data_IF_302765544701
#
_entry.id   IF_302765544701
#
_cell.length_a   1.000
_cell.length_b   1.000
_cell.length_c   1.000
_cell.angle_alpha   90.00
_cell.angle_beta   90.00
_cell.angle_gamma   90.00
#
_symmetry.space_group_name_H-M   'P 1'
#
loop_
_entity.id
_entity.type
_entity.pdbx_description
1 polymer ?
#
# COMPACT_ATOMS: atom_id res chain seq x y z
N UNK A 1 -2.35 -2.61 -7.74
CA UNK A 1 -1.52 -2.28 -8.77
C UNK A 1 0.13 -1.39 -8.32
N UNK A 2 1.19 -2.43 -9.03
CA UNK A 2 2.65 -2.10 -8.38
C UNK A 2 2.78 -0.56 -9.17
N UNK A 3 3.90 0.47 -8.32
CA UNK A 3 4.01 1.39 -9.31
C UNK A 3 5.10 1.27 -10.16
N UNK A 4 5.17 1.83 -11.40
CA UNK A 4 6.32 2.22 -12.07
C UNK A 4 7.46 2.90 -12.22
N UNK A 5 8.60 3.11 -12.06
CA UNK A 5 9.55 3.76 -12.49
C UNK A 5 9.22 5.03 -12.10
N UNK A 6 9.39 6.04 -10.69
CA UNK A 6 9.47 6.74 -10.47
C UNK A 6 10.03 7.40 -9.58
N UNK A 7 11.30 8.33 -10.13
CA UNK A 7 12.31 8.83 -8.92
C UNK A 7 12.03 9.77 -8.12
N UNK A 8 12.86 10.44 -6.90
CA UNK A 8 12.37 10.92 -5.61
C UNK A 8 12.36 12.34 -6.14
N UNK A 9 13.22 12.80 -7.15
CA UNK A 9 13.21 14.22 -7.60
C UNK A 9 11.87 14.42 -8.59
N UNK A 10 11.06 13.63 -8.97
CA UNK A 10 9.87 13.95 -9.04
C UNK A 10 8.63 14.21 -8.24
N UNK A 11 8.58 13.21 -7.44
CA UNK A 11 8.50 13.29 -5.90
C UNK A 11 8.42 14.63 -5.21
N UNK A 12 9.94 14.85 -4.95
CA UNK A 12 9.83 16.34 -4.24
C UNK A 12 9.56 17.31 -5.05
N UNK A 13 9.19 17.45 -6.38
CA UNK A 13 8.84 18.07 -7.01
C UNK A 13 7.55 18.72 -6.82
N UNK A 14 6.33 17.17 -6.68
CA UNK A 14 5.06 17.10 -6.75
C UNK A 14 5.14 17.47 -5.19
N UNK A 15 5.76 17.15 -4.38
CA UNK A 15 5.27 17.36 -2.88
C UNK A 15 5.54 18.57 -2.21
N UNK A 16 6.57 19.58 -2.95
CA UNK A 16 7.03 20.98 -3.39
C UNK A 16 6.40 21.93 -3.52
N UNK A 17 5.18 21.23 -5.06
CA UNK A 17 3.85 22.19 -5.47
C UNK A 17 2.70 21.94 -4.17
N UNK A 18 2.39 20.80 -3.80
CA UNK A 18 1.15 20.15 -2.92
C UNK A 18 1.23 21.33 -1.44
N UNK A 19 2.41 21.38 -1.01
CA UNK A 19 2.75 21.90 0.68
C UNK A 19 1.84 23.00 0.77
N UNK A 20 2.38 24.43 -0.41
CA UNK A 20 1.46 25.25 0.56
C UNK A 20 -0.17 25.24 0.09
N UNK A 21 -0.63 24.12 -0.48
CA UNK A 21 -2.07 23.89 -0.91
C UNK A 21 -2.84 23.28 0.46
N UNK A 22 -4.03 23.50 0.52
CA UNK A 22 -4.71 22.90 2.04
C UNK A 22 -5.77 21.93 1.11
N UNK A 23 -5.70 21.17 1.80
CA UNK A 23 -6.58 20.21 0.69
C UNK A 23 -6.75 19.62 -0.47
N UNK A 24 -7.41 19.27 -1.10
CA UNK A 24 -7.55 18.79 -2.50
C UNK A 24 -7.15 19.58 -3.60
N UNK A 25 -6.53 19.02 -4.55
CA UNK A 25 -5.95 20.14 -5.83
C UNK A 25 -6.15 19.38 -6.83
N UNK A 26 -7.11 19.82 -7.73
CA UNK A 26 -7.58 19.41 -9.18
C UNK A 26 -6.35 19.10 -10.00
N UNK A 27 -6.41 17.60 -10.65
CA UNK A 27 -4.74 17.01 -11.48
C UNK A 27 -5.17 18.33 -12.53
N UNK A 28 -5.83 18.85 -13.22
CA UNK A 28 -6.00 20.17 -14.34
C UNK A 28 -4.68 21.04 -13.58
N UNK A 29 -5.06 21.34 -12.41
CA UNK A 29 -4.24 22.23 -11.26
C UNK A 29 -2.46 21.90 -11.68
N UNK A 30 -2.42 20.92 -11.25
CA UNK A 30 -1.43 19.86 -10.93
C UNK A 30 -0.14 20.17 -12.20
N UNK A 31 -1.66 19.61 -13.24
CA UNK A 31 -0.27 19.77 -14.58
C UNK A 31 -0.31 21.23 -14.98
N UNK A 32 -0.76 21.87 -14.93
CA UNK A 32 -0.69 23.32 -15.47
C UNK A 32 0.32 24.02 -15.12
N UNK A 33 1.25 23.18 -13.76
CA UNK A 33 2.28 24.15 -12.83
C UNK A 33 3.06 23.20 -13.02
N UNK A 34 2.85 21.96 -13.36
CA UNK A 34 4.40 20.72 -12.80
C UNK A 34 4.10 20.26 -14.84
N UNK A 35 5.75 19.61 -14.83
CA UNK A 35 5.83 19.53 -16.25
C UNK A 35 5.02 17.81 -16.82
N UNK A 36 4.83 17.54 -18.07
CA UNK A 36 4.44 16.35 -18.00
C UNK A 36 4.98 15.47 -17.55
N UNK A 37 6.12 15.28 -17.09
CA UNK A 37 6.83 13.96 -17.02
C UNK A 37 6.37 13.65 -15.45
N UNK A 38 6.52 15.26 -14.56
CA UNK A 38 6.43 14.80 -12.85
C UNK A 38 5.39 14.10 -12.78
N UNK A 39 4.08 14.59 -13.30
CA UNK A 39 2.57 14.64 -13.52
C UNK A 39 2.04 13.20 -13.85
N UNK A 40 2.91 12.52 -14.74
CA UNK A 40 2.56 11.06 -15.04
C UNK A 40 1.97 10.55 -14.31
N UNK A 41 0.84 10.05 -14.62
CA UNK A 41 0.13 8.88 -13.78
C UNK A 41 0.21 7.74 -12.45
N UNK A 42 1.34 7.55 -13.34
CA UNK A 42 2.07 6.53 -12.57
C UNK A 42 3.24 6.33 -11.29
N UNK A 43 3.66 8.05 -11.49
CA UNK A 43 4.27 8.61 -10.71
C UNK A 43 3.46 9.13 -9.45
N UNK A 44 2.31 9.47 -9.82
CA UNK A 44 1.33 10.12 -8.95
C UNK A 44 0.91 8.52 -7.91
N UNK A 45 0.78 7.62 -9.14
CA UNK A 45 0.36 6.05 -8.42
C UNK A 45 1.52 5.86 -7.10
N UNK A 46 2.53 5.63 -7.40
CA UNK A 46 3.62 5.68 -7.04
C UNK A 46 4.00 6.70 -5.59
N UNK A 47 3.36 7.79 -5.48
CA UNK A 47 3.48 8.84 -4.77
C UNK A 47 2.18 8.29 -3.74
N UNK A 48 1.22 7.74 -4.43
CA UNK A 48 0.20 7.50 -3.47
C UNK A 48 0.57 5.99 -2.89
N UNK A 49 0.62 5.17 -3.64
CA UNK A 49 1.16 4.42 -2.79
C UNK A 49 2.60 4.00 -1.78
N UNK A 50 3.00 4.77 -1.76
CA UNK A 50 3.74 5.27 -0.91
C UNK A 50 3.47 5.76 0.48
N UNK A 51 2.33 6.34 0.56
CA UNK A 51 1.62 7.25 1.52
C UNK A 51 1.98 8.76 1.19
N UNK A 52 2.56 9.31 0.54
CA UNK A 52 2.62 10.47 0.44
C UNK A 52 1.91 11.59 0.05
N UNK A 53 0.77 10.92 -0.86
CA UNK A 53 -0.57 11.75 -1.73
C UNK A 53 -1.37 10.76 -0.72
N UNK A 54 -2.91 11.26 -1.16
CA UNK A 54 -4.30 10.63 -1.18
C UNK A 54 -4.97 11.36 -2.64
N UNK A 55 -5.57 10.28 -3.20
CA UNK A 55 -5.95 10.71 -4.87
C UNK A 55 -7.55 10.12 -4.91
N UNK A 56 -8.37 10.64 -5.47
CA UNK A 56 -9.46 10.31 -6.09
C UNK A 56 -9.91 10.04 -7.10
N UNK A 57 -9.24 10.03 -8.21
CA UNK A 57 -9.06 10.21 -9.49
C UNK A 57 -9.11 11.55 -10.03
N UNK A 58 -9.43 12.80 -9.40
CA UNK A 58 -9.88 13.57 -10.47
C UNK A 58 -8.67 14.50 -10.03
N UNK A 59 -8.45 14.60 -8.00
CA UNK A 59 -7.88 15.38 -7.20
C UNK A 59 -6.69 14.62 -6.29
N UNK A 60 -5.80 15.37 -6.20
CA UNK A 60 -4.57 15.14 -5.13
C UNK A 60 -4.35 15.98 -4.17
N UNK A 61 -4.27 15.05 -2.82
CA UNK A 61 -4.02 16.37 -1.44
C UNK A 61 -2.77 14.97 -1.04
N UNK A 62 -1.98 15.83 -0.46
CA UNK A 62 -0.66 15.91 0.35
C UNK A 62 -1.33 15.06 1.51
N UNK A 63 -0.71 13.79 2.27
CA UNK A 63 -0.66 13.52 3.41
C UNK A 63 0.34 13.94 4.31
N UNK A 64 -0.47 13.93 6.10
CA UNK A 64 0.11 14.25 6.88
C UNK A 64 2.09 13.72 6.72
N UNK A 65 2.22 12.59 6.86
CA UNK A 65 3.64 12.50 5.95
C UNK A 65 4.46 12.95 5.12
N UNK A 66 3.99 12.85 3.79
CA UNK A 66 4.03 13.45 2.65
C UNK A 66 4.29 15.36 2.88
N UNK A 67 3.34 15.72 3.86
CA UNK A 67 3.80 17.18 4.29
C UNK A 67 4.73 17.59 5.63
N UNK A 68 5.37 16.38 6.31
CA UNK A 68 6.24 16.62 7.21
C UNK A 68 7.84 16.20 6.07
N UNK A 69 7.57 15.51 4.97
CA UNK A 69 8.80 14.82 4.62
C UNK A 69 9.33 16.29 3.44
N UNK A 70 7.83 17.28 3.23
CA UNK A 70 8.02 18.36 2.32
C UNK A 70 8.78 19.15 2.90
N UNK A 71 8.49 19.48 4.38
CA UNK A 71 9.03 20.65 5.46
C UNK A 71 9.85 20.34 6.00
N UNK A 72 10.44 19.16 6.15
CA UNK A 72 12.02 18.99 6.47
C UNK A 72 12.98 18.97 5.24
N UNK A 73 14.31 19.55 5.81
CA UNK A 73 15.26 19.65 4.98
C UNK A 73 16.33 18.88 5.44
N UNK A 74 16.20 18.34 6.91
CA UNK A 74 17.31 17.47 7.50
C UNK A 74 17.01 15.86 6.95
N UNK A 75 17.85 15.76 6.54
CA UNK A 75 18.06 13.90 5.65
C UNK A 75 17.65 12.80 6.09
N UNK A 76 18.28 12.75 7.76
CA UNK A 76 17.87 12.20 8.85
C UNK A 76 16.43 11.74 8.61
N UNK A 77 15.75 13.16 9.38
CA UNK A 77 14.46 13.26 9.30
C UNK A 77 14.05 12.38 8.20
N UNK A 78 14.14 12.91 6.55
CA UNK A 78 13.70 12.47 5.99
C UNK A 78 13.86 10.86 5.42
N UNK A 79 14.63 10.65 5.96
CA UNK A 79 14.82 8.81 5.97
C UNK A 79 14.04 8.20 6.95
N UNK A 80 13.61 8.61 8.44
CA UNK A 80 13.08 8.52 9.12
C UNK A 80 11.76 8.28 8.68
N UNK A 81 11.00 9.57 8.24
CA UNK A 81 9.47 9.37 8.05
C UNK A 81 9.67 8.30 6.08
N UNK A 82 10.61 8.08 5.70
CA UNK A 82 10.44 7.22 4.54
C UNK A 82 10.64 5.84 4.92
N UNK A 83 11.19 5.08 6.08
CA UNK A 83 11.20 4.38 6.79
C UNK A 83 9.89 3.87 7.45
N UNK A 84 9.57 5.09 8.28
CA UNK A 84 7.97 4.58 8.34
C UNK A 84 7.13 4.47 7.79
N UNK A 85 6.85 5.11 6.49
CA UNK A 85 6.14 4.89 5.04
C UNK A 85 6.36 3.41 4.81
N UNK A 86 7.58 2.59 4.61
CA UNK A 86 8.03 1.53 4.30
C UNK A 86 7.76 0.41 5.05
N UNK A 87 7.61 0.64 6.30
CA UNK A 87 7.44 -0.37 6.99
C UNK A 87 5.70 -0.61 6.98
N UNK A 88 4.79 0.47 6.98
CA UNK A 88 3.79 0.15 6.54
C UNK A 88 3.18 -0.44 5.13
N UNK A 89 4.01 -0.27 4.54
CA UNK A 89 3.76 -1.53 3.35
C UNK A 89 4.06 -2.94 3.57
N UNK A 90 3.16 -3.86 3.37
CA UNK A 90 3.46 -5.35 4.20
C UNK A 90 4.55 -5.81 3.05
N UNK A 91 4.75 -5.71 1.83
CA UNK A 91 5.34 -6.44 0.88
C UNK A 91 6.39 -5.93 0.90
N UNK A 92 6.94 -4.73 0.86
CA UNK A 92 8.54 -3.82 1.70
C UNK A 92 8.64 -4.36 2.49
N UNK A 93 8.12 -4.41 3.85
CA UNK A 93 8.79 -4.78 5.39
C UNK A 93 8.98 -6.45 4.87
N UNK A 94 8.55 -6.66 4.79
CA UNK A 94 8.87 -8.21 4.54
C UNK A 94 9.86 -8.42 3.84
N UNK A 95 10.13 -8.18 2.60
CA UNK A 95 11.85 -7.80 2.07
C UNK A 95 12.52 -7.51 2.74
N UNK A 96 12.65 -6.48 3.27
CA UNK A 96 13.34 -6.10 4.38
C UNK A 96 14.01 -6.78 5.33
N UNK A 97 12.58 -7.59 6.01
CA UNK A 97 13.11 -8.78 7.05
C UNK A 97 13.76 -10.09 6.09
N UNK A 98 13.38 -10.03 5.32
CA UNK A 98 14.02 -11.12 4.24
C UNK A 98 15.45 -10.91 4.25
N UNK A 99 15.82 -9.71 3.92
CA UNK A 99 17.33 -9.24 3.69
C UNK A 99 17.84 -9.61 4.74
N UNK A 100 17.22 -9.09 5.74
CA UNK A 100 18.19 -9.10 7.45
C UNK A 100 18.01 -10.75 7.65
N UNK A 101 17.05 -11.19 7.69
CA UNK A 101 18.03 -13.12 8.04
C UNK A 101 18.05 -13.99 6.94
N UNK A 102 18.37 -13.68 5.80
CA UNK A 102 19.10 -14.26 4.59
C UNK A 102 20.50 -13.71 4.16
N UNK A 103 20.74 -12.61 5.02
CA UNK A 103 22.20 -11.96 5.05
C UNK A 103 22.48 -11.29 3.64
N UNK A 104 21.25 -11.26 3.65
CA UNK A 104 21.53 -10.36 1.79
C UNK A 104 21.26 -8.84 1.58
N UNK A 105 23.15 -8.52 1.74
CA UNK A 105 23.38 -7.25 1.76
C UNK A 105 23.32 -6.76 0.09
N UNK A 106 23.42 -7.57 -0.58
CA UNK A 106 23.72 -7.08 -2.16
C UNK A 106 22.21 -7.83 -3.07
N UNK A 107 21.17 -7.78 -2.78
CA UNK A 107 19.97 -7.98 -3.34
C UNK A 107 19.43 -7.95 -4.86
N UNK A 108 20.18 -8.37 -5.86
CA UNK A 108 19.53 -7.86 -7.45
C UNK A 108 18.34 -7.35 -7.31
N UNK A 109 17.95 -6.83 -8.67
CA UNK A 109 16.44 -6.80 -9.03
C UNK A 109 15.78 -8.20 -8.85
N UNK A 110 16.73 -9.13 -9.40
CA UNK A 110 15.77 -10.45 -9.70
C UNK A 110 15.63 -11.24 -8.62
N UNK A 111 16.50 -11.20 -7.88
CA UNK A 111 16.20 -11.86 -6.47
C UNK A 111 15.38 -11.07 -5.60
N UNK A 112 14.92 -10.22 -5.84
CA UNK A 112 14.01 -10.16 -5.01
C UNK A 112 12.54 -9.71 -5.75
N UNK A 113 12.60 -10.27 -6.93
CA UNK A 113 11.39 -10.42 -7.58
C UNK A 113 11.35 -11.96 -8.05
N UNK A 114 12.36 -12.74 -7.67
CA UNK A 114 12.04 -14.16 -7.30
C UNK A 114 11.28 -14.57 -5.61
N UNK A 115 11.84 -13.77 -4.77
CA UNK A 115 11.20 -13.68 -3.73
C UNK A 115 9.99 -13.58 -3.44
N UNK A 116 9.14 -12.04 -4.37
CA UNK A 116 7.87 -11.88 -4.16
C UNK A 116 7.04 -12.89 -5.01
N UNK A 117 7.60 -13.10 -5.87
CA UNK A 117 6.97 -14.08 -6.89
C UNK A 117 6.33 -15.48 -6.18
N UNK A 118 7.50 -15.85 -5.47
CA UNK A 118 7.66 -17.39 -4.35
C UNK A 118 6.62 -17.22 -3.43
N UNK A 119 6.90 -15.95 -2.55
CA UNK A 119 5.91 -15.60 -1.66
C UNK A 119 5.45 -15.34 -1.31
N UNK A 120 5.01 -13.89 -2.10
CA UNK A 120 3.91 -13.21 -2.35
C UNK A 120 3.20 -12.59 -3.19
N UNK A 121 3.12 -13.87 -3.74
CA UNK A 121 2.55 -13.59 -5.11
C UNK A 121 0.94 -13.14 -5.29
N UNK A 122 0.31 -13.26 -3.87
CA UNK A 122 -1.07 -12.70 -3.73
C UNK A 122 -0.97 -11.25 -3.60
N UNK A 123 0.06 -10.59 -2.96
CA UNK A 123 0.12 -9.21 -2.87
C UNK A 123 0.37 -8.54 -4.55
N UNK A 124 0.95 -9.24 -4.87
CA UNK A 124 1.23 -8.35 -6.46
C UNK A 124 -0.19 -8.61 -7.50
N UNK A 125 -1.46 -8.72 -7.64
CA UNK A 125 -2.52 -8.31 -7.71
C UNK A 125 -2.17 -8.30 -9.36
N UNK A 126 -1.33 -9.77 -9.22
CA UNK A 126 -0.94 -10.05 -10.99
C UNK A 126 -0.01 -9.14 -11.61
N UNK A 127 0.76 -8.57 -10.47
CA UNK A 127 2.09 -7.98 -11.58
C UNK A 127 3.19 -8.93 -11.76
N UNK A 128 3.33 -8.69 -13.17
CA UNK A 128 4.43 -10.12 -13.77
C UNK A 128 5.64 -9.34 -14.46
N UNK A 129 6.58 -10.13 -14.93
CA UNK A 129 7.15 -9.48 -15.98
C UNK A 129 7.76 -8.02 -15.88
N UNK A 130 7.82 -7.14 -16.92
CA UNK A 130 8.11 -5.56 -16.18
C UNK A 130 8.00 -4.90 -15.46
N UNK A 131 6.31 -5.18 -15.32
CA UNK A 131 5.56 -4.33 -13.53
C UNK A 131 6.04 -4.75 -12.91
N UNK A 132 6.55 -6.22 -12.48
CA UNK A 132 6.86 -6.65 -11.67
C UNK A 132 8.33 -6.10 -10.99
N UNK A 133 9.27 -6.07 -12.44
CA UNK A 133 10.48 -5.46 -12.48
C UNK A 133 10.65 -4.11 -11.99
N UNK A 134 9.67 -2.93 -12.34
CA UNK A 134 9.60 -1.82 -11.92
C UNK A 134 9.26 -1.60 -10.59
N UNK A 135 8.40 -2.63 -9.64
CA UNK A 135 8.37 -2.47 -8.47
C UNK A 135 9.19 -2.92 -7.83
N UNK A 136 9.51 -3.98 -8.32
CA UNK A 136 10.94 -3.90 -7.27
C UNK A 136 12.33 -2.89 -7.21
N UNK A 137 12.15 -1.83 -8.54
CA UNK A 137 12.92 -0.74 -8.36
C UNK A 137 12.60 -0.12 -7.36
N UNK A 138 11.49 0.07 -7.68
CA UNK A 138 10.48 1.56 -6.66
C UNK A 138 10.91 0.66 -4.81
N UNK A 139 11.03 -0.74 -4.50
CA UNK A 139 11.15 -0.48 -3.26
C UNK A 139 12.42 -0.49 -3.31
N UNK A 140 13.61 -0.58 -3.90
CA UNK A 140 15.18 -0.51 -3.61
C UNK A 140 15.12 1.21 -3.70
N UNK A 141 14.66 1.96 -4.60
CA UNK A 141 14.59 3.60 -4.07
C UNK A 141 13.95 4.19 -3.26
N UNK A 142 12.59 3.20 -2.21
CA UNK A 142 12.34 3.91 -1.33
C UNK A 142 13.08 3.24 -0.37
N UNK A 143 13.32 2.04 -0.29
CA UNK A 143 14.67 1.64 0.63
C UNK A 143 15.86 2.79 0.63
N UNK A 144 16.72 3.21 0.09
CA UNK A 144 17.90 4.17 -0.56
C UNK A 144 16.93 5.40 0.40
N UNK A 145 15.75 5.64 0.19
CA UNK A 145 15.51 7.21 0.50
C UNK A 145 15.17 6.95 2.26
N UNK A 146 14.91 5.52 2.67
CA UNK A 146 14.91 4.96 4.32
C UNK A 146 16.26 4.83 4.49
N UNK A 147 17.59 5.25 4.00
CA UNK A 147 18.73 4.91 4.67
C UNK A 147 19.22 4.20 4.93
N UNK A 148 18.32 3.23 4.20
CA UNK A 148 18.69 1.51 4.35
C UNK A 148 19.95 0.93 3.66
N UNK A 149 20.58 1.93 2.40
CA UNK A 149 21.37 1.35 1.84
C UNK A 149 21.63 2.39 0.21
N UNK A 150 22.12 1.79 -0.54
CA UNK A 150 22.28 2.37 -1.91
C UNK A 150 21.47 1.86 -2.96
N UNK A 151 20.71 2.34 -3.87
CA UNK A 151 20.05 2.03 -5.07
C UNK A 151 21.37 2.09 -6.19
N UNK A 152 21.52 0.97 -6.86
CA UNK A 152 22.89 1.12 -7.93
C UNK A 152 21.84 0.20 -9.34
N UNK A 153 21.63 1.34 -10.47
CA UNK A 153 21.45 0.64 -11.60
C UNK A 153 22.16 0.14 -12.32
N UNK A 154 21.72 -0.86 -13.50
CA UNK A 154 22.28 -1.40 -14.69
C UNK A 154 23.64 -0.38 -15.00
N UNK A 155 24.69 -1.18 -15.45
CA UNK A 155 25.61 -0.11 -16.05
C UNK A 155 26.95 -0.22 -16.53
N UNK A 156 27.63 -0.20 -17.69
CA UNK A 156 28.70 -0.82 -18.58
C UNK A 156 29.46 -1.98 -18.11
N UNK A 157 29.58 -1.80 -16.59
CA UNK A 157 31.02 -2.80 -15.75
C UNK A 157 30.21 -4.00 -14.79
N UNK A 158 28.42 -3.42 -14.84
CA UNK A 158 27.25 -4.47 -14.22
C UNK A 158 26.06 -4.37 -14.85
N UNK A 159 25.50 -5.40 -15.15
CA UNK A 159 24.47 -5.82 -15.94
C UNK A 159 23.13 -5.34 -15.30
N UNK A 160 23.23 -5.73 -14.16
CA UNK A 160 22.45 -6.30 -12.93
C UNK A 160 22.03 -4.53 -12.12
N UNK A 161 20.87 -4.16 -11.96
CA UNK A 161 20.17 -3.70 -10.94
C UNK A 161 20.38 -4.00 -9.52
N UNK A 162 20.83 -3.64 -8.63
CA UNK A 162 20.74 -4.25 -7.65
C UNK A 162 21.08 -3.10 -6.58
N UNK A 163 20.73 -4.16 -4.75
CA UNK A 163 20.53 -3.02 -3.48
C UNK A 163 21.88 -2.80 -2.84
N UNK A 164 22.90 -1.91 -2.61
CA UNK A 164 23.71 -2.42 -1.81
C UNK A 164 22.93 -1.58 -0.46
N UNK A 165 22.72 -2.89 0.58
CA UNK A 165 22.42 -2.59 1.75
C UNK A 165 23.05 -2.70 3.04
N UNK A 166 23.38 -1.58 3.71
CA UNK A 166 23.88 -1.25 5.36
C UNK A 166 23.41 -2.25 6.16
N UNK A 167 24.18 -3.04 6.27
CA UNK A 167 23.91 -3.89 7.73
C UNK A 167 22.98 -3.98 8.79
N UNK A 168 23.64 -2.04 9.47
CA UNK A 168 23.35 -1.82 10.85
C UNK A 168 21.78 -1.11 10.75
N UNK A 169 22.09 -0.31 9.53
CA UNK A 169 20.71 0.44 8.84
C UNK A 169 19.41 -0.48 8.99
N UNK A 170 19.62 -1.64 8.46
CA UNK A 170 18.80 -3.00 8.23
C UNK A 170 18.33 -3.47 9.23
N UNK A 171 19.09 -3.93 10.16
CA UNK A 171 19.31 -4.32 11.51
C UNK A 171 18.36 -3.21 12.30
N UNK A 172 18.56 -2.34 12.25
CA UNK A 172 17.88 -0.84 12.95
C UNK A 172 16.59 -0.68 12.52
N UNK A 173 16.80 -1.16 11.36
CA UNK A 173 14.67 -0.97 10.56
C UNK A 173 14.05 -2.15 11.69
N UNK A 174 14.51 -2.99 11.31
CA UNK A 174 13.78 -3.95 11.55
C UNK A 174 13.72 -4.58 13.25
N UNK A 175 14.32 -4.26 14.02
CA UNK A 175 14.32 -4.33 15.13
C UNK A 175 12.97 -2.93 15.86
N UNK A 176 13.10 -1.93 15.05
CA UNK A 176 12.31 -0.52 15.35
C UNK A 176 10.90 -0.95 14.75
N UNK A 177 11.06 -1.48 13.93
CA UNK A 177 9.36 -0.95 13.01
C UNK A 177 8.81 -2.24 12.57
N UNK A 178 9.71 -3.57 12.70
CA UNK A 178 9.04 -4.75 12.19
C UNK A 178 8.92 -5.39 13.76
N UNK A 179 10.04 -5.26 14.67
CA UNK A 179 9.74 -5.89 16.16
C UNK A 179 9.13 -4.71 16.87
N UNK A 180 8.85 -3.77 16.91
CA UNK A 180 8.28 -2.84 17.31
C UNK A 180 9.51 -2.40 18.74
N UNK A 181 10.41 -2.80 18.99
CA UNK A 181 11.24 -2.35 19.67
C UNK A 181 11.22 -0.82 19.40
N UNK A 182 11.53 -0.29 20.99
CA UNK A 182 11.76 1.13 21.04
C UNK A 182 13.64 1.08 20.23
N UNK A 183 13.71 2.18 19.48
CA UNK A 183 14.79 2.20 18.96
C UNK A 183 15.75 2.68 20.21
N UNK A 184 16.93 1.46 20.58
CA UNK A 184 17.54 1.65 21.50
C UNK A 184 17.78 3.47 21.56
N UNK A 185 18.31 4.26 22.33
CA UNK A 185 18.26 5.13 22.86
C UNK A 185 19.88 5.83 22.83
N UNK A 186 20.64 4.96 21.87
CA UNK A 186 22.06 5.09 21.64
C UNK A 186 22.14 6.32 20.75
N UNK A 187 22.14 7.71 21.17
CA UNK A 187 22.22 9.02 20.42
C UNK A 187 21.45 9.15 19.11
N UNK A 188 20.18 9.69 19.26
CA UNK A 188 19.25 9.96 18.55
C UNK A 188 18.32 10.84 19.10
N UNK A 189 18.82 11.77 20.08
CA UNK A 189 17.35 12.63 20.48
C UNK A 189 16.79 13.26 18.77
N UNK A 190 15.60 13.17 18.85
CA UNK A 190 14.55 13.89 18.41
C UNK A 190 13.09 13.03 17.81
N UNK A 191 11.92 12.71 18.40
CA UNK A 191 10.91 13.24 17.86
C UNK A 191 10.35 11.81 16.55
N UNK A 192 10.24 10.71 17.32
CA UNK A 192 8.95 9.78 16.37
C UNK A 192 7.44 10.65 16.58
N UNK A 193 7.29 11.42 15.56
CA UNK A 193 5.63 11.24 15.62
C UNK A 193 5.22 9.85 15.24
N UNK A 194 4.31 9.94 16.38
CA UNK A 194 3.13 8.38 16.40
C UNK A 194 2.29 9.10 15.33
N UNK A 195 2.58 8.04 14.01
CA UNK A 195 1.39 8.58 13.23
C UNK A 195 0.04 7.66 13.83
N UNK A 196 -0.38 8.10 14.63
CA UNK A 196 -2.04 8.10 15.06
C UNK A 196 -2.94 7.14 13.93
N UNK A 197 -2.84 6.16 13.85
CA UNK A 197 -3.72 5.63 12.98
C UNK A 197 -5.13 5.38 13.16
N UNK A 198 -5.85 6.77 13.73
CA UNK A 198 -6.93 6.28 14.19
C UNK A 198 -7.90 5.84 13.23
N UNK A 199 -8.96 4.63 13.24
CA UNK A 199 -9.55 3.97 12.20
C UNK A 199 -11.28 5.37 12.30
N UNK A 200 -11.15 6.20 11.27
CA UNK A 200 -12.17 6.74 10.90
C UNK A 200 -13.37 6.56 11.37
N UNK A 201 -14.37 6.72 12.13
CA UNK A 201 -16.16 6.48 12.25
C UNK A 201 -16.24 7.33 11.02
N UNK A 202 -17.14 6.49 10.69
CA UNK A 202 -18.09 7.23 9.76
C UNK A 202 -19.17 8.51 9.93
N UNK A 203 -19.10 9.59 8.85
CA UNK A 203 -19.49 10.68 9.73
C UNK A 203 -21.29 10.49 10.14
N UNK A 204 -21.89 10.64 11.15
CA UNK A 204 -23.35 10.67 11.74
C UNK A 204 -23.72 12.09 11.26
N UNK A 205 -25.51 11.88 10.83
CA UNK A 205 -25.46 12.92 10.29
C UNK A 205 -26.13 13.93 11.18
N UNK A 206 -25.91 15.00 11.16
CA UNK A 206 -26.36 16.16 12.66
C UNK A 206 -27.95 16.20 11.96
N UNK A 207 -28.78 15.86 12.80
CA UNK A 207 -29.91 16.29 13.49
C UNK A 207 -30.35 17.61 14.20
N UNK A 208 -31.58 18.25 13.71
CA UNK A 208 -31.61 19.84 14.95
C UNK A 208 -32.12 19.06 16.08
N UNK A 209 -31.59 19.43 17.53
CA UNK A 209 -32.11 19.31 18.76
C UNK A 209 -33.70 19.75 19.10
N UNK A 210 -34.82 19.05 19.21
CA UNK A 210 -35.51 19.50 20.20
C UNK A 210 -35.17 20.06 21.63
N UNK A 211 -36.03 21.13 22.26
CA UNK A 211 -36.36 21.48 23.80
C UNK A 211 -36.81 20.43 24.32
N UNK A 212 -36.56 20.06 25.78
CA UNK A 212 -37.13 19.26 26.65
C UNK A 212 -37.30 19.79 27.91
N UNK A 213 -39.25 19.94 28.03
CA UNK A 213 -39.57 19.83 29.54
C UNK A 213 -39.89 18.56 30.29
N UNK A 214 -39.74 19.14 31.38
CA UNK A 214 -40.27 18.13 32.22
C UNK A 214 -41.36 18.17 32.83
N UNK A 215 -41.74 17.50 34.41
CA UNK A 215 -41.77 15.85 34.14
C UNK A 215 -43.51 15.70 34.14
N UNK A 216 -43.28 14.40 34.04
CA UNK A 216 -44.54 13.51 34.44
C UNK A 216 -44.71 12.00 34.31
N UNK A 217 -44.94 11.06 35.29
CA UNK A 217 -45.64 9.98 35.56
C UNK A 217 -44.81 8.81 35.05
N UNK A 218 -44.40 7.80 36.41
CA UNK A 218 -43.65 6.36 35.89
C UNK A 218 -44.85 5.51 35.01
N UNK A 219 -44.18 4.52 34.17
CA UNK A 219 -44.70 3.69 33.90
C UNK A 219 -43.61 2.23 34.02
N UNK A 220 -44.48 1.11 33.79
CA UNK A 220 -43.63 -0.31 33.77
C UNK A 220 -42.86 -0.69 32.83
N UNK A 221 -41.67 -1.30 33.99
CA UNK A 221 -40.52 -1.63 33.18
C UNK A 221 -40.95 -3.13 32.06
N UNK A 222 -40.47 -2.71 30.91
CA UNK A 222 -40.28 -3.36 30.00
C UNK A 222 -39.04 -4.78 29.82
N UNK A 223 -39.74 -5.61 29.62
CA UNK A 223 -39.13 -7.14 29.69
C UNK A 223 -37.68 -6.89 28.47
N UNK A 224 -36.67 -7.47 28.58
CA UNK A 224 -35.29 -7.01 27.85
C UNK A 224 -35.20 -8.30 26.58
N UNK A 225 -35.46 -7.80 25.18
CA UNK A 225 -35.05 -8.75 23.99
C UNK A 225 -34.52 -9.69 24.18
N UNK A 226 -35.11 -11.03 24.09
CA UNK A 226 -33.88 -12.20 23.94
C UNK A 226 -33.92 -12.62 22.46
N UNK A 227 -32.36 -12.25 22.49
CA UNK A 227 -31.58 -12.40 21.28
C UNK A 227 -31.30 -13.94 20.45
N UNK A 228 -32.75 -14.73 19.45
CA UNK A 228 -32.79 -15.61 19.34
C UNK A 228 -31.76 -16.17 18.28
N UNK A 229 -30.59 -16.66 18.36
CA UNK A 229 -29.60 -17.00 17.07
C UNK A 229 -30.05 -18.31 16.49
N UNK A 230 -31.00 -17.90 15.20
CA UNK A 230 -31.11 -19.06 14.33
C UNK A 230 -29.90 -19.42 13.65
N UNK A 231 -29.21 -20.45 13.51
CA UNK A 231 -28.07 -20.49 12.73
C UNK A 231 -29.15 -21.52 11.35
N UNK A 232 -28.72 -20.78 10.21
CA UNK A 232 -28.53 -21.20 8.45
C UNK A 232 -28.04 -20.62 7.75
N UNK A 233 -26.48 -20.68 7.41
CA UNK A 233 -25.95 -20.29 6.28
C UNK A 233 -26.16 -20.79 4.97
N UNK A 234 -27.57 -20.36 4.33
CA UNK A 234 -27.48 -20.38 2.79
C UNK A 234 -26.75 -19.42 2.40
N UNK A 235 -25.25 -19.59 2.26
CA UNK A 235 -24.59 -18.58 1.57
C UNK A 235 -24.95 -18.18 0.05
N UNK A 236 -25.58 -16.85 -0.19
CA UNK A 236 -26.09 -16.14 -1.04
C UNK A 236 -24.66 -15.21 -1.71
N UNK A 237 -24.86 -16.05 -2.82
CA UNK A 237 -23.44 -14.98 -3.50
C UNK A 237 -24.13 -14.58 -4.59
N UNK A 238 -24.07 -13.09 -4.75
CA UNK A 238 -23.99 -11.95 -6.13
C UNK A 238 -22.90 -12.31 -6.82
N UNK A 239 -22.78 -12.28 -7.59
CA UNK A 239 -21.98 -12.63 -8.99
C UNK A 239 -22.88 -11.50 -9.74
N UNK A 240 -21.99 -10.05 -10.34
CA UNK A 240 -21.80 -9.70 -11.29
C UNK A 240 -21.16 -9.17 -12.16
N UNK A 241 -21.41 -9.20 -13.85
CA UNK A 241 -20.23 -9.51 -14.55
C UNK A 241 -20.54 -8.53 -15.61
N UNK A 242 -19.62 -7.46 -15.93
CA UNK A 242 -19.53 -6.45 -16.81
C UNK A 242 -19.03 -7.38 -18.36
N UNK A 243 -19.74 -7.53 -19.57
CA UNK A 243 -19.18 -8.03 -20.74
C UNK A 243 -19.31 -6.75 -21.71
N UNK A 244 -18.04 -6.43 -22.52
CA UNK A 244 -17.80 -5.56 -23.17
C UNK A 244 -18.50 -6.12 -24.39
N UNK A 245 -18.58 -4.08 -25.07
CA UNK A 245 -19.91 -4.17 -26.05
C UNK A 245 -19.75 -5.04 -27.44
N UNK A 246 -18.29 -5.12 -27.41
CA UNK A 246 -17.73 -6.01 -28.78
C UNK A 246 -17.29 -7.56 -28.36
N UNK A 247 -17.64 -8.22 -26.97
CA UNK A 247 -17.64 -9.17 -27.16
C UNK A 247 -18.43 -10.33 -27.87
N UNK A 248 -18.24 -10.78 -28.38
CA UNK A 248 -18.67 -12.26 -29.45
C UNK A 248 -19.33 -13.72 -28.61
N UNK A 249 -20.41 -13.76 -29.02
CA UNK A 249 -21.35 -14.84 -28.55
C UNK A 249 -20.35 -16.19 -27.73
N UNK A 250 -19.43 -16.67 -29.05
CA UNK A 250 -18.16 -17.26 -28.38
C UNK A 250 -17.40 -17.45 -27.19
N UNK A 251 -16.97 -15.74 -27.19
CA UNK A 251 -16.18 -15.24 -26.29
C UNK A 251 -17.02 -15.67 -25.07
N UNK A 252 -18.39 -15.24 -24.93
CA UNK A 252 -18.93 -15.24 -23.51
C UNK A 252 -19.87 -16.59 -23.17
N UNK A 253 -19.56 -17.66 -24.28
CA UNK A 253 -20.06 -18.75 -23.98
C UNK A 253 -18.82 -19.55 -23.35
N UNK A 254 -17.32 -19.04 -23.48
CA UNK A 254 -16.40 -20.07 -22.96
C UNK A 254 -16.42 -19.02 -21.39
N UNK A 255 -16.84 -18.22 -21.45
CA UNK A 255 -16.63 -17.10 -19.95
C UNK A 255 -17.34 -18.24 -19.37
N UNK A 256 -18.99 -18.72 -19.82
CA UNK A 256 -19.59 -19.51 -18.76
C UNK A 256 -18.69 -20.37 -18.37
N UNK A 257 -18.83 -21.45 -19.30
CA UNK A 257 -18.33 -22.64 -19.09
C UNK A 257 -17.26 -23.04 -18.69
N UNK A 258 -15.96 -21.24 -18.37
CA UNK A 258 -15.12 -21.80 -17.03
C UNK A 258 -15.78 -21.52 -15.94
N UNK A 259 -16.62 -20.94 -15.76
CA UNK A 259 -17.32 -20.48 -14.30
C UNK A 259 -17.78 -21.21 -14.06
N UNK A 260 -18.73 -22.32 -14.61
CA UNK A 260 -19.11 -23.66 -14.38
C UNK A 260 -18.29 -24.40 -13.50
N UNK A 261 -17.05 -24.50 -14.24
CA UNK A 261 -15.89 -25.68 -13.76
C UNK A 261 -15.75 -24.90 -12.23
N UNK A 262 -15.71 -24.02 -12.16
CA UNK A 262 -15.74 -23.73 -10.36
C UNK A 262 -16.32 -22.97 -9.86
N UNK A 263 -17.73 -23.08 -9.45
CA UNK A 263 -19.27 -22.94 -9.28
C UNK A 263 -19.68 -24.16 -8.55
N UNK A 264 -19.64 -25.09 -10.00
CA UNK A 264 -20.57 -26.53 -9.52
C UNK A 264 -19.35 -27.91 -9.45
N UNK A 265 -17.86 -27.45 -9.65
CA UNK A 265 -17.10 -28.65 -9.11
C UNK A 265 -16.71 -28.20 -7.76
N UNK A 266 -18.38 -29.15 -6.86
CA UNK A 266 -17.55 -29.67 -5.42
C UNK A 266 -16.59 -30.45 -5.48
N UNK A 267 -15.31 -29.50 -4.14
CA UNK A 267 -14.24 -29.59 -4.31
C UNK A 267 -13.63 -31.20 -4.13
N UNK A 268 -14.06 -31.67 -4.95
CA UNK A 268 -13.91 -33.51 -5.26
C UNK A 268 -12.52 -33.06 -6.47
N UNK A 269 -11.65 -32.44 -5.98
CA UNK A 269 -10.74 -32.39 -7.07
C UNK A 269 -9.74 -33.48 -6.94
N UNK A 270 -9.68 -35.07 -6.85
CA UNK A 270 -9.10 -35.92 -7.08
C UNK A 270 -7.44 -35.66 -7.01
N UNK A 271 -7.08 -35.78 -5.92
CA UNK A 271 -5.68 -36.08 -5.68
C UNK A 271 -5.09 -36.95 -6.33
N UNK A 272 -5.01 -36.99 -7.56
CA UNK A 272 -3.97 -37.90 -8.16
C UNK A 272 -2.77 -38.46 -7.25
N UNK A 273 -2.45 -39.38 -6.60
CA UNK A 273 -1.64 -40.08 -6.20
C UNK A 273 -0.97 -40.75 -6.97
N UNK A 274 0.02 -39.80 -7.35
CA UNK A 274 1.19 -40.93 -8.29
C UNK A 274 1.81 -41.65 -7.76
N UNK A 275 1.56 -43.22 -8.00
CA UNK A 275 2.35 -44.03 -7.52
C UNK A 275 3.41 -44.31 -8.79
N UNK A 276 5.03 -44.63 -8.14
CA UNK A 276 5.96 -45.14 -8.58
C UNK A 276 6.61 -44.54 -9.34
#
# INVERSE_FOLDING_TARGET
MIPIKTTFEDIDKLLAFLRPNFGWVSLTKVKANLDSKTTDNRKLEAARWIGLIKRDGQNVEITDAGRAYASTQDPAERARIMAGLLAAAPLYAQTVEWMYHANKSEPTKTDVGDQWYKHYSELLEGAQGAALGDGVIMFMRVAQAAGLGKFITAGNRRPETYFKGERPAIEQFYNTYVLGKPADDADVATATPRIDVTPVSAPQPSGPSPIYTAPGAAAPVQAAPQVTLQASPAIHINLEIHIAADATATTVAEIFKNMRKYVLSDGTAEVAEGDE
#
